data_IF_220136663738
#
_entry.id   IF_220136663738
#
_cell.length_a   1.000
_cell.length_b   1.000
_cell.length_c   1.000
_cell.angle_alpha   90.00
_cell.angle_beta   90.00
_cell.angle_gamma   90.00
#
_symmetry.space_group_name_H-M   'P 1'
#
loop_
_entity.id
_entity.type
_entity.pdbx_description
1 polymer ?
#
# COMPACT_ATOMS: atom_id res chain seq x y z
N UNK A 1 -17.63 48.90 -15.01
CA UNK A 1 -16.42 48.81 -15.58
C UNK A 1 -15.47 47.59 -14.80
N UNK A 2 -15.50 47.01 -14.34
CA UNK A 2 -14.80 45.45 -13.11
C UNK A 2 -13.73 44.88 -13.96
N UNK A 3 -12.18 45.57 -13.86
CA UNK A 3 -11.31 44.38 -14.59
C UNK A 3 -11.17 43.00 -14.24
N UNK A 4 -10.73 42.26 -14.74
CA UNK A 4 -10.67 40.75 -14.18
C UNK A 4 -9.22 40.79 -13.61
N UNK A 5 -9.10 39.73 -12.44
CA UNK A 5 -8.16 39.61 -11.65
C UNK A 5 -7.39 38.42 -12.98
N UNK A 6 -6.24 38.12 -12.86
CA UNK A 6 -5.19 37.92 -13.06
C UNK A 6 -5.25 36.32 -13.06
N UNK A 7 -5.33 35.39 -13.82
CA UNK A 7 -4.74 34.00 -13.98
C UNK A 7 -3.70 33.72 -13.24
N UNK A 8 -3.94 33.04 -12.03
CA UNK A 8 -2.81 32.38 -11.28
C UNK A 8 -2.38 31.15 -12.06
N UNK A 9 -1.03 31.02 -12.66
CA UNK A 9 -0.78 29.53 -13.23
C UNK A 9 -0.12 28.44 -12.39
N UNK A 10 -1.44 27.75 -11.89
CA UNK A 10 -1.37 26.74 -10.76
C UNK A 10 -0.20 25.61 -11.96
N UNK A 11 1.05 25.58 -11.45
CA UNK A 11 1.84 24.32 -11.85
C UNK A 11 1.67 23.08 -11.38
N UNK A 12 1.24 22.28 -12.20
CA UNK A 12 0.93 20.81 -12.44
C UNK A 12 2.11 20.54 -11.85
N UNK A 13 2.10 19.66 -10.51
CA UNK A 13 3.20 18.77 -9.64
C UNK A 13 2.85 17.66 -10.41
N UNK A 14 3.58 16.64 -11.13
CA UNK A 14 3.73 15.58 -11.86
C UNK A 14 4.24 14.51 -10.37
N UNK A 15 3.35 13.92 -9.83
CA UNK A 15 3.73 12.88 -8.57
C UNK A 15 3.96 11.56 -9.65
N UNK A 16 5.02 11.55 -9.75
CA UNK A 16 5.57 10.44 -9.92
C UNK A 16 6.64 8.99 -8.74
N UNK A 17 5.80 8.07 -9.48
CA UNK A 17 6.07 6.88 -8.19
C UNK A 17 7.32 6.40 -9.06
N UNK A 18 8.51 5.91 -8.38
CA UNK A 18 9.71 5.62 -8.81
C UNK A 18 10.23 5.07 -10.16
N UNK A 19 10.70 5.54 -11.02
CA UNK A 19 11.10 4.52 -11.89
C UNK A 19 12.85 4.15 -12.13
N UNK A 20 13.72 3.50 -11.58
CA UNK A 20 14.82 3.90 -11.27
C UNK A 20 15.45 3.70 -13.10
N UNK A 21 16.30 4.33 -13.85
CA UNK A 21 16.47 4.35 -14.80
C UNK A 21 17.92 3.90 -14.68
N UNK A 22 18.38 3.06 -14.95
CA UNK A 22 19.74 2.16 -14.74
C UNK A 22 20.57 2.96 -16.16
N UNK A 23 21.48 3.75 -16.02
CA UNK A 23 22.34 4.14 -17.24
C UNK A 23 23.45 3.25 -16.82
N UNK A 24 23.72 2.15 -17.93
CA UNK A 24 24.72 1.61 -18.87
C UNK A 24 26.33 2.37 -18.88
N UNK A 25 27.26 2.31 -18.13
CA UNK A 25 28.59 2.71 -19.02
C UNK A 25 29.22 2.10 -18.76
N UNK A 26 29.89 1.69 -20.26
CA UNK A 26 30.48 1.06 -20.81
C UNK A 26 31.85 1.45 -20.21
N UNK A 27 33.02 0.76 -19.68
CA UNK A 27 34.85 1.69 -19.69
C UNK A 27 35.30 0.21 -19.92
N UNK A 28 35.86 0.08 -21.00
CA UNK A 28 37.03 -1.02 -21.17
C UNK A 28 38.87 -0.36 -20.50
N UNK A 29 39.18 -1.36 -20.34
CA UNK A 29 40.58 -2.02 -20.09
C UNK A 29 41.65 -1.41 -18.68
N UNK A 30 41.66 -2.58 -18.45
CA UNK A 30 43.43 -3.22 -18.61
C UNK A 30 44.41 -3.62 -16.87
N UNK A 31 44.91 -4.42 -17.53
CA UNK A 31 45.61 -5.26 -16.61
C UNK A 31 46.61 -5.03 -15.98
N UNK A 32 46.74 -4.66 -14.92
CA UNK A 32 48.32 -5.50 -13.76
C UNK A 32 48.33 -6.04 -12.80
N UNK A 33 48.91 -6.83 -12.06
CA UNK A 33 49.37 -7.68 -11.65
C UNK A 33 49.72 -7.41 -10.62
N UNK A 34 49.34 -6.99 -9.06
CA UNK A 34 50.27 -7.21 -7.76
C UNK A 34 49.43 -8.38 -6.71
N UNK A 35 49.93 -9.31 -6.54
CA UNK A 35 49.85 -10.22 -5.22
C UNK A 35 50.35 -9.80 -4.54
N UNK A 36 49.16 -9.06 -3.12
CA UNK A 36 49.10 -8.83 -2.29
C UNK A 36 48.11 -9.31 -1.40
N UNK A 37 48.24 -10.11 -0.66
CA UNK A 37 47.36 -10.94 0.50
C UNK A 37 47.41 -10.25 1.30
N UNK A 38 46.30 -9.30 1.42
CA UNK A 38 46.06 -8.77 2.85
C UNK A 38 44.95 -9.58 3.16
N UNK A 39 44.05 -10.00 4.22
CA UNK A 39 42.98 -10.63 4.45
C UNK A 39 42.50 -9.92 5.31
N UNK A 40 41.55 -9.01 3.99
CA UNK A 40 40.64 -7.97 4.84
C UNK A 40 39.08 -8.79 5.00
N UNK A 41 38.71 -8.51 6.48
CA UNK A 41 37.93 -9.00 7.28
C UNK A 41 36.58 -8.46 6.27
N UNK A 42 35.79 -8.96 5.69
CA UNK A 42 34.43 -8.74 4.38
C UNK A 42 33.78 -8.47 5.85
N UNK A 43 33.68 -7.28 6.66
CA UNK A 43 32.27 -7.07 7.12
C UNK A 43 31.24 -7.55 6.28
N UNK A 44 30.14 -8.47 6.66
CA UNK A 44 29.23 -9.28 6.02
C UNK A 44 28.39 -7.68 6.01
N UNK A 45 28.45 -6.80 5.08
CA UNK A 45 27.07 -5.57 5.14
C UNK A 45 25.69 -6.44 4.83
N UNK A 46 24.96 -6.12 5.70
CA UNK A 46 23.49 -6.68 5.38
C UNK A 46 23.21 -6.73 4.37
N UNK A 47 22.96 -7.25 3.04
CA UNK A 47 22.34 -6.96 1.73
C UNK A 47 21.14 -7.20 2.35
N UNK A 48 20.32 -5.92 2.60
CA UNK A 48 18.98 -5.25 2.63
C UNK A 48 18.38 -5.72 1.06
N UNK A 49 17.66 -7.05 1.21
CA UNK A 49 16.65 -7.65 0.09
C UNK A 49 16.28 -5.94 -0.57
N UNK A 50 16.37 -6.29 -1.67
CA UNK A 50 15.62 -5.20 -2.08
C UNK A 50 13.74 -4.85 -1.79
N UNK A 51 13.57 -4.22 -1.41
CA UNK A 51 11.74 -3.87 -1.12
C UNK A 51 11.04 -4.03 -2.23
N UNK A 52 10.24 -4.86 -1.92
CA UNK A 52 9.62 -5.02 -3.68
C UNK A 52 8.67 -3.63 -4.11
N UNK A 53 9.33 -3.25 -5.18
CA UNK A 53 8.56 -2.13 -5.94
C UNK A 53 6.96 -2.08 -6.39
N UNK A 54 5.94 -1.54 -6.13
CA UNK A 54 4.55 -1.59 -6.75
C UNK A 54 4.48 -0.45 -7.52
N UNK A 55 4.49 -0.70 -9.06
CA UNK A 55 4.03 0.62 -9.85
C UNK A 55 2.93 1.32 -9.89
N UNK A 56 2.68 2.26 -8.89
CA UNK A 56 1.72 3.07 -9.27
C UNK A 56 1.48 3.47 -10.18
N UNK A 57 0.40 3.51 -11.68
CA UNK A 57 0.15 3.96 -13.10
C UNK A 57 -0.82 4.95 -12.64
N UNK A 58 -0.14 6.00 -13.25
CA UNK A 58 -1.70 7.30 -13.39
C UNK A 58 -2.74 6.74 -14.26
N UNK A 59 -3.80 7.32 -14.34
CA UNK A 59 -5.15 7.08 -15.14
C UNK A 59 -5.55 8.77 -15.82
N UNK A 60 -6.46 8.84 -16.28
CA UNK A 60 -6.85 10.16 -16.75
C UNK A 60 -8.33 9.91 -16.48
N UNK A 61 -8.71 10.50 -15.90
CA UNK A 61 -10.46 10.12 -15.12
C UNK A 61 -10.17 10.10 -13.69
N UNK A 62 -11.87 9.53 -13.52
CA UNK A 62 -12.06 9.61 -11.91
C UNK A 62 -12.82 7.48 -11.89
N UNK A 63 -12.33 6.93 -10.90
CA UNK A 63 -12.87 5.26 -10.83
C UNK A 63 -14.37 5.82 -10.03
N UNK A 64 -15.16 4.81 -10.42
CA UNK A 64 -16.40 4.92 -9.85
C UNK A 64 -16.20 3.66 -8.87
N UNK A 65 -16.14 4.02 -7.35
CA UNK A 65 -15.92 2.65 -6.50
C UNK A 65 -17.77 2.49 -6.65
N UNK A 66 -18.17 1.16 -7.38
CA UNK A 66 -19.05 0.50 -7.39
C UNK A 66 -18.78 -0.82 -5.81
N UNK A 67 -17.72 -0.82 -5.35
CA UNK A 67 -17.59 -2.61 -4.87
C UNK A 67 -17.65 -3.77 -5.47
N UNK A 68 -17.86 -3.47 -6.42
CA UNK A 68 -17.61 -4.72 -7.79
C UNK A 68 -16.19 -4.72 -8.63
N UNK A 69 -15.60 -3.12 -8.48
CA UNK A 69 -14.46 -3.56 -9.10
C UNK A 69 -14.50 -3.08 -11.15
N UNK A 70 -16.19 -2.98 -11.17
CA UNK A 70 -16.65 -3.12 -12.79
C UNK A 70 -15.90 -1.55 -13.41
N UNK A 71 -15.10 -0.74 -13.04
CA UNK A 71 -14.80 -0.04 -13.84
C UNK A 71 -13.53 -0.08 -14.88
N UNK A 72 -13.65 -0.05 -16.36
CA UNK A 72 -12.67 -0.56 -16.69
C UNK A 72 -11.04 -0.04 -16.95
N UNK A 73 -11.42 1.58 -15.78
CA UNK A 73 -9.59 1.95 -15.43
C UNK A 73 -9.48 0.40 -14.41
N UNK A 74 -9.49 -0.14 -13.77
CA UNK A 74 -9.23 -1.05 -13.17
C UNK A 74 -7.99 -2.03 -13.86
N UNK A 75 -8.45 -2.34 -14.75
CA UNK A 75 -7.40 -3.02 -16.33
C UNK A 75 -6.10 -2.27 -16.50
N UNK A 76 -5.95 -0.75 -16.22
CA UNK A 76 -5.14 -0.61 -16.60
C UNK A 76 -3.53 -1.27 -15.30
N UNK A 77 -4.18 -1.44 -14.21
CA UNK A 77 -2.66 -2.18 -13.25
C UNK A 77 -2.68 -3.73 -13.42
N UNK A 78 -1.45 -3.91 -13.08
CA UNK A 78 -1.60 -5.37 -12.69
C UNK A 78 -1.55 -5.03 -11.44
N UNK A 79 -2.00 -6.80 -10.62
CA UNK A 79 -2.57 -6.83 -9.12
C UNK A 79 -1.36 -7.42 -8.75
N UNK A 80 -1.23 -7.08 -7.71
CA UNK A 80 -0.38 -7.37 -6.30
C UNK A 80 -0.64 -8.59 -5.54
N UNK A 81 -0.27 -9.36 -5.10
CA UNK A 81 -0.95 -11.04 -4.61
C UNK A 81 -0.20 -10.95 -3.06
N UNK A 82 -1.10 -10.42 -1.99
CA UNK A 82 -0.80 -10.83 -0.49
C UNK A 82 -0.38 -12.02 0.03
N UNK A 83 0.95 -12.55 -0.59
CA UNK A 83 1.41 -13.13 -0.61
C UNK A 83 1.65 -14.51 0.84
N UNK A 84 1.85 -13.77 2.02
CA UNK A 84 2.53 -13.78 2.93
C UNK A 84 1.25 -13.65 4.25
N UNK A 85 1.65 -15.19 4.89
CA UNK A 85 0.54 -14.88 6.20
C UNK A 85 1.92 -14.38 7.33
N UNK A 86 0.90 -13.49 8.01
CA UNK A 86 2.37 -12.92 8.74
C UNK A 86 2.02 -12.88 10.54
N UNK A 87 0.85 -13.30 10.35
CA UNK A 87 -0.11 -13.68 11.87
C UNK A 87 -1.13 -15.26 11.68
N UNK A 88 -1.17 -16.20 12.59
CA UNK A 88 -0.47 -16.23 13.75
C UNK A 88 1.05 -17.33 12.80
N UNK A 89 0.82 -17.09 11.83
CA UNK A 89 1.74 -17.89 10.91
C UNK A 89 3.67 -16.44 11.34
N UNK A 90 4.43 -17.13 10.59
CA UNK A 90 5.53 -16.40 10.27
C UNK A 90 6.15 -16.44 8.90
N UNK A 91 5.55 -15.43 7.86
CA UNK A 91 6.21 -15.02 6.50
C UNK A 91 5.76 -16.58 5.79
N UNK A 92 4.39 -17.54 6.00
CA UNK A 92 4.42 -18.56 5.79
C UNK A 92 3.67 -17.92 4.64
N UNK A 93 3.36 -19.60 3.68
CA UNK A 93 2.24 -18.82 2.36
C UNK A 93 0.85 -18.61 3.08
N UNK A 94 0.31 -17.65 2.35
CA UNK A 94 -1.25 -17.17 2.62
C UNK A 94 -2.35 -18.15 2.15
N UNK A 95 -3.31 -18.31 3.40
CA UNK A 95 -4.25 -19.21 3.01
C UNK A 95 -5.30 -19.43 1.98
N UNK A 96 -5.58 -17.30 2.33
CA UNK A 96 -6.61 -17.29 1.05
C UNK A 96 -5.40 -16.40 0.05
N UNK A 97 -6.27 -16.55 -1.19
CA UNK A 97 -6.07 -15.53 -2.27
C UNK A 97 -6.24 -14.32 -1.96
N UNK A 98 -5.61 -13.22 -1.86
CA UNK A 98 -6.04 -11.43 -2.11
C UNK A 98 -5.10 -11.30 -3.16
N UNK A 99 -5.86 -10.62 -4.13
CA UNK A 99 -5.42 -9.01 -4.87
C UNK A 99 -5.55 -7.87 -4.45
N UNK A 100 -4.35 -7.15 -5.00
CA UNK A 100 -4.60 -5.99 -4.79
C UNK A 100 -4.02 -5.16 -6.13
N UNK A 101 -4.99 -3.75 -6.59
CA UNK A 101 -4.05 -2.95 -7.27
C UNK A 101 -4.19 -1.61 -6.69
N UNK A 102 -3.48 -0.92 -7.30
CA UNK A 102 -3.02 0.67 -7.41
C UNK A 102 -3.11 1.28 -8.15
N UNK A 103 -3.83 2.56 -8.46
CA UNK A 103 -3.81 3.65 -9.89
C UNK A 103 -3.94 4.97 -8.47
N UNK A 104 -3.71 5.79 -9.77
CA UNK A 104 -3.85 7.05 -9.22
C UNK A 104 -4.28 8.30 -10.09
N UNK A 105 -4.97 9.33 -10.17
CA UNK A 105 -4.90 10.44 -10.67
C UNK A 105 -4.53 11.68 -10.32
N UNK A 106 -4.92 12.96 -10.26
CA UNK A 106 -4.36 14.28 -10.05
C UNK A 106 -4.87 14.69 -8.57
N UNK A 107 -5.80 13.95 -8.51
CA UNK A 107 -6.99 14.29 -7.59
C UNK A 107 -6.71 12.96 -5.85
N UNK A 108 -6.52 11.95 -6.84
CA UNK A 108 -7.15 10.53 -5.33
C UNK A 108 -5.69 9.69 -5.98
N UNK A 109 -5.36 9.08 -4.94
CA UNK A 109 -4.62 7.44 -4.86
C UNK A 109 -6.11 6.36 -4.93
N UNK A 110 -5.79 5.40 -5.62
CA UNK A 110 -6.66 4.33 -5.48
C UNK A 110 -6.43 3.49 -5.63
N UNK A 111 -6.94 2.24 -4.60
CA UNK A 111 -7.30 0.64 -4.33
C UNK A 111 -8.27 0.24 -4.53
N UNK A 112 -7.72 -1.23 -4.85
CA UNK A 112 -8.82 -2.07 -4.84
C UNK A 112 -8.41 -3.41 -4.31
N UNK A 113 -9.06 -4.45 -3.76
CA UNK A 113 -9.20 -5.73 -3.28
C UNK A 113 -10.10 -6.16 -3.76
N UNK A 114 -9.40 -7.92 -3.94
CA UNK A 114 -10.19 -8.87 -4.78
C UNK A 114 -9.74 -9.93 -3.48
N UNK A 115 -10.52 -10.16 -2.53
CA UNK A 115 -10.40 -11.13 -1.42
C UNK A 115 -11.23 -12.45 -1.40
N UNK A 116 -10.19 -13.92 -2.10
CA UNK A 116 -11.32 -14.77 -2.33
C UNK A 116 -10.87 -15.15 -0.80
N UNK A 117 -11.89 -16.31 -0.66
CA UNK A 117 -12.31 -16.95 0.53
C UNK A 117 -12.89 -18.44 0.40
N UNK A 118 -11.84 -20.07 0.39
CA UNK A 118 -13.13 -21.10 0.45
C UNK A 118 -14.07 -21.03 1.13
N UNK A 119 -14.09 -20.57 1.85
CA UNK A 119 -15.53 -20.90 2.58
C UNK A 119 -16.07 -19.24 3.12
N UNK A 120 -16.49 -18.96 2.02
CA UNK A 120 -17.35 -17.36 1.71
C UNK A 120 -18.42 -17.18 2.98
N UNK A 121 -18.88 -18.27 3.52
CA UNK A 121 -19.79 -18.50 4.43
C UNK A 121 -19.36 -17.88 5.90
N UNK A 122 -18.04 -18.02 6.21
CA UNK A 122 -17.17 -17.77 7.16
C UNK A 122 -16.72 -16.53 7.05
N UNK A 123 -16.72 -15.47 6.11
CA UNK A 123 -16.40 -13.73 6.15
C UNK A 123 -17.18 -13.47 7.02
N UNK A 124 -16.46 -12.30 8.28
CA UNK A 124 -17.32 -12.00 9.33
C UNK A 124 -16.79 -9.91 8.40
N UNK A 125 -18.56 -9.88 8.65
CA UNK A 125 -18.93 -8.38 8.56
C UNK A 125 -20.28 -8.42 9.44
N UNK A 126 -20.34 -7.16 9.91
CA UNK A 126 -20.86 -5.99 10.90
C UNK A 126 -21.19 -4.93 10.25
N UNK A 127 -22.40 -4.50 10.34
CA UNK A 127 -22.95 -3.04 10.41
C UNK A 127 -22.54 -2.61 11.45
N UNK A 128 -21.71 -1.54 11.38
CA UNK A 128 -21.29 -0.74 12.41
C UNK A 128 -20.85 0.58 12.20
N UNK A 129 -21.01 1.41 12.98
CA UNK A 129 -20.18 2.51 12.90
C UNK A 129 -18.76 2.78 12.30
N UNK A 130 -18.14 3.60 11.45
CA UNK A 130 -17.06 4.09 11.24
C UNK A 130 -15.68 3.84 12.55
N UNK A 131 -15.01 3.14 12.67
CA UNK A 131 -13.63 3.01 13.38
C UNK A 131 -14.75 1.58 14.35
N UNK A 132 -15.43 0.62 14.11
CA UNK A 132 -15.57 -0.01 15.21
C UNK A 132 -15.34 -1.60 14.36
N UNK A 133 -15.26 -1.62 13.11
CA UNK A 133 -15.44 -2.86 12.16
C UNK A 133 -14.11 -3.52 11.94
N UNK A 134 -12.74 -3.43 13.34
CA UNK A 134 -11.48 -3.85 13.76
C UNK A 134 -12.18 -5.38 13.74
N UNK A 135 -13.05 -5.88 13.97
CA UNK A 135 -13.37 -7.36 14.83
C UNK A 135 -13.91 -8.10 13.64
N UNK A 136 -14.05 -7.68 12.54
CA UNK A 136 -14.41 -7.94 10.83
C UNK A 136 -13.67 -8.56 10.20
N UNK A 137 -13.60 -9.63 8.93
CA UNK A 137 -12.53 -9.68 8.27
C UNK A 137 -12.42 -7.88 7.67
N UNK A 138 -11.14 -7.64 7.33
CA UNK A 138 -11.24 -6.21 6.35
C UNK A 138 -9.72 -5.78 5.46
N UNK A 139 -9.90 -5.62 4.76
CA UNK A 139 -8.59 -4.91 4.18
C UNK A 139 -7.65 -3.91 4.79
N UNK A 140 -6.30 -3.36 4.50
CA UNK A 140 -6.14 -2.17 5.13
C UNK A 140 -4.55 -1.88 4.12
N UNK A 141 -4.64 -0.48 3.99
CA UNK A 141 -3.40 0.08 3.69
C UNK A 141 -2.87 1.13 4.73
N UNK A 142 -1.64 0.62 4.39
CA UNK A 142 -0.97 1.79 5.38
C UNK A 142 0.12 2.24 4.45
N UNK A 143 0.25 3.49 4.79
CA UNK A 143 0.95 4.41 4.06
C UNK A 143 1.93 5.72 4.24
N UNK A 144 3.18 5.36 4.03
CA UNK A 144 4.31 6.10 5.02
C UNK A 144 4.49 7.21 4.12
N UNK A 145 4.21 8.44 3.58
CA UNK A 145 4.55 9.04 2.51
C UNK A 145 5.83 10.08 2.83
N UNK A 146 6.67 9.54 3.72
CA UNK A 146 7.89 10.66 4.18
C UNK A 146 8.89 9.39 3.99
N UNK A 147 8.73 8.07 3.63
CA UNK A 147 9.89 6.51 3.50
C UNK A 147 10.61 6.97 4.85
N UNK A 148 10.18 7.42 5.97
CA UNK A 148 10.96 7.88 7.21
C UNK A 148 10.56 6.55 8.47
N UNK A 149 9.43 5.62 8.30
CA UNK A 149 9.10 4.79 9.26
C UNK A 149 8.95 5.25 10.33
N UNK A 150 8.16 6.84 10.59
CA UNK A 150 7.84 7.06 12.08
C UNK A 150 6.80 7.20 12.10
N UNK A 151 5.72 7.54 11.32
CA UNK A 151 4.26 7.64 10.55
C UNK A 151 3.80 7.13 9.57
N UNK A 152 2.35 6.70 9.50
CA UNK A 152 2.06 5.98 8.24
C UNK A 152 0.63 6.63 8.86
N UNK A 153 -0.21 6.41 7.47
CA UNK A 153 -1.68 6.74 7.65
C UNK A 153 -2.19 5.11 7.27
N UNK A 154 -3.05 5.03 8.16
CA UNK A 154 -4.12 3.44 7.18
C UNK A 154 -5.50 3.87 7.39
N UNK A 155 -6.16 3.16 6.31
CA UNK A 155 -7.39 3.12 5.49
C UNK A 155 -7.81 1.45 4.85
N UNK A 156 -8.83 1.35 6.41
CA UNK A 156 -9.50 0.02 6.60
C UNK A 156 -10.94 -0.23 5.73
N UNK A 157 -11.14 -1.19 5.39
CA UNK A 157 -12.33 -1.63 4.90
C UNK A 157 -12.83 -3.17 5.02
N UNK A 158 -14.36 -3.24 5.76
CA UNK A 158 -14.49 -4.40 5.75
C UNK A 158 -15.93 -4.85 4.89
N UNK A 159 -16.08 -5.94 4.73
CA UNK A 159 -16.85 -6.42 3.33
C UNK A 159 -18.31 -5.73 2.90
N UNK A 160 -18.79 -4.95 4.29
CA UNK A 160 -19.94 -3.92 3.63
C UNK A 160 -19.50 -2.93 3.36
N UNK A 161 -18.39 -2.08 2.76
CA UNK A 161 -17.64 -1.07 3.09
C UNK A 161 -17.49 0.17 4.22
N UNK A 162 -17.72 -0.54 5.46
CA UNK A 162 -17.48 0.35 6.48
C UNK A 162 -16.36 1.02 6.85
N UNK A 163 -15.71 1.88 6.94
CA UNK A 163 -14.47 2.46 6.99
C UNK A 163 -13.51 2.38 8.52
N UNK A 164 -12.61 2.13 8.51
CA UNK A 164 -11.55 2.50 9.51
C UNK A 164 -10.50 3.40 9.00
N UNK A 165 -10.08 4.28 9.96
CA UNK A 165 -8.95 4.99 9.76
C UNK A 165 -7.73 5.62 11.13
N UNK A 166 -6.61 5.44 10.97
CA UNK A 166 -5.82 6.03 12.12
C UNK A 166 -4.90 6.02 11.50
N UNK A 167 -3.79 6.55 12.57
CA UNK A 167 -2.26 7.02 12.02
C UNK A 167 -1.68 5.73 13.07
N UNK A 168 -0.51 5.04 12.42
CA UNK A 168 0.11 4.36 12.79
C UNK A 168 1.71 4.81 13.07
N UNK A 169 2.12 5.04 14.35
CA UNK A 169 3.16 5.50 14.55
C UNK A 169 4.43 4.37 14.57
N UNK A 170 5.41 4.49 13.82
CA UNK A 170 6.66 3.84 13.51
C UNK A 170 7.24 2.90 15.00
N UNK A 171 6.47 3.25 16.07
CA UNK A 171 6.37 2.48 17.19
C UNK A 171 5.29 1.04 17.37
N UNK A 172 5.08 1.09 16.33
CA UNK A 172 3.97 0.07 16.59
C UNK A 172 2.40 0.46 17.17
N UNK A 173 2.35 2.00 18.07
CA UNK A 173 1.00 2.19 18.52
C UNK A 173 0.50 3.02 17.23
N UNK A 174 -0.77 2.90 17.59
CA UNK A 174 -2.14 3.27 16.69
C UNK A 174 -2.74 4.32 17.36
N UNK A 175 -3.02 5.71 16.54
CA UNK A 175 -4.20 6.76 17.29
C UNK A 175 -5.21 6.65 16.41
N UNK A 176 -6.37 5.82 16.87
CA UNK A 176 -7.70 6.26 15.75
C UNK A 176 -8.76 7.24 16.10
N UNK A 177 -7.60 8.61 16.68
CA UNK A 177 -8.47 9.89 16.66
C UNK A 177 -8.39 10.74 16.00
N UNK A 178 -7.97 9.70 14.53
CA UNK A 178 -8.11 10.60 13.39
C UNK A 178 -8.94 10.62 12.82
N UNK A 179 -9.95 11.22 12.26
CA UNK A 179 -10.56 11.03 10.87
C UNK A 179 -10.34 12.15 9.58
N UNK A 180 -10.18 10.72 8.47
CA UNK A 180 -9.67 11.17 7.41
C UNK A 180 -11.04 11.44 6.58
N UNK A 181 -11.61 12.20 5.50
CA UNK A 181 -12.06 12.44 4.17
C UNK A 181 -11.87 11.43 3.24
N UNK A 182 -12.24 10.33 2.98
CA UNK A 182 -12.00 9.33 1.89
C UNK A 182 -13.77 8.29 1.80
N UNK A 183 -13.57 8.25 0.37
CA UNK A 183 -14.54 7.01 0.23
C UNK A 183 -14.18 5.51 0.09
N UNK A 184 -15.32 4.73 -0.08
CA UNK A 184 -14.89 3.01 0.18
C UNK A 184 -16.14 2.76 -0.51
N UNK A 185 -16.06 1.56 -1.29
CA UNK A 185 -16.77 0.76 -1.74
C UNK A 185 -17.05 -0.64 -1.44
N UNK A 186 -17.70 -1.89 -1.06
CA UNK A 186 -17.04 -3.15 -0.93
C UNK A 186 -18.32 -4.10 -1.21
N UNK A 187 -18.73 -5.31 -1.82
CA UNK A 187 -19.42 -5.87 -2.21
C UNK A 187 -18.66 -7.60 -2.07
N UNK A 188 -19.60 -8.30 -1.05
CA UNK A 188 -19.69 -9.61 -0.97
C UNK A 188 -20.20 -10.26 -2.24
N UNK A 189 -20.01 -11.81 -2.31
CA UNK A 189 -20.17 -12.67 -3.47
C UNK A 189 -19.98 -13.97 -2.54
N UNK A 190 -19.88 -15.08 -4.18
CA UNK A 190 -20.01 -16.64 -3.50
C UNK A 190 -18.45 -16.77 -4.06
N UNK A 191 -17.43 -15.96 -3.57
CA UNK A 191 -16.32 -16.08 -3.92
C UNK A 191 -15.19 -15.96 -2.66
N UNK A 192 -16.33 -14.82 -2.55
CA UNK A 192 -15.42 -13.72 -0.81
C UNK A 192 -16.00 -12.72 -1.21
N UNK A 193 -15.39 -11.46 -1.45
CA UNK A 193 -15.22 -10.02 -1.22
C UNK A 193 -14.37 -8.91 -2.23
N UNK A 194 -14.51 -7.79 -2.46
CA UNK A 194 -14.00 -6.83 -3.01
C UNK A 194 -14.10 -5.73 -2.85
N UNK A 195 -13.45 -4.84 -2.54
CA UNK A 195 -13.39 -3.61 -1.66
C UNK A 195 -12.40 -2.52 -2.64
N UNK A 196 -13.10 -1.23 -2.66
CA UNK A 196 -12.34 -0.30 -3.31
C UNK A 196 -12.44 0.71 -2.51
N UNK A 197 -11.55 1.85 -2.64
CA UNK A 197 -11.15 3.03 -1.63
C UNK A 197 -10.59 4.04 -3.44
N UNK A 198 -11.22 5.11 -2.54
CA UNK A 198 -10.62 6.53 -3.52
C UNK A 198 -9.46 7.56 -2.20
N UNK A 199 -8.94 7.63 -2.37
CA UNK A 199 -7.98 8.43 -1.28
C UNK A 199 -7.65 9.82 -1.46
N UNK A 200 -8.23 10.86 -1.42
CA UNK A 200 -7.81 11.90 -1.90
C UNK A 200 -6.20 12.60 -1.35
N UNK A 201 -5.44 13.30 -2.25
CA UNK A 201 -4.09 13.45 -2.40
C UNK A 201 -4.10 14.33 -0.43
N UNK A 202 -5.21 15.38 -1.07
CA UNK A 202 -5.49 16.38 0.13
C UNK A 202 -5.19 16.47 1.90
N UNK A 203 -5.67 14.42 1.97
CA UNK A 203 -5.63 14.13 3.18
C UNK A 203 -3.99 13.21 3.60
N UNK A 204 -2.99 13.55 2.65
CA UNK A 204 -1.89 13.40 2.87
C UNK A 204 -0.82 14.63 3.53
N UNK A 205 0.41 14.58 3.82
CA UNK A 205 1.30 15.59 4.43
C UNK A 205 2.62 15.30 3.15
N UNK A 206 3.02 15.22 2.46
CA UNK A 206 4.59 14.63 1.88
C UNK A 206 5.53 15.80 1.23
N UNK A 207 6.49 15.54 1.37
CA UNK A 207 8.01 16.57 0.55
C UNK A 207 7.44 17.11 -0.89
N UNK A 208 8.02 18.06 -0.76
CA UNK A 208 8.11 18.90 -2.67
C UNK A 208 9.00 18.29 -3.13
N UNK A 209 9.48 17.17 -3.17
CA UNK A 209 10.17 16.40 -4.01
C UNK A 209 9.39 16.06 -5.34
N UNK A 210 9.77 16.34 -6.61
CA UNK A 210 9.22 16.14 -7.85
C UNK A 210 8.56 14.74 -8.04
N UNK A 211 9.68 13.50 -7.29
CA UNK A 211 9.34 11.80 -7.49
C UNK A 211 9.23 11.73 -5.99
N UNK A 212 7.81 11.36 -5.71
CA UNK A 212 7.34 11.05 -4.42
C UNK A 212 7.86 9.06 -4.41
N UNK A 213 8.40 8.80 -3.21
CA UNK A 213 8.52 7.63 -2.86
C UNK A 213 8.15 7.57 -1.46
N UNK A 214 6.60 6.61 -1.27
CA UNK A 214 6.15 6.50 -0.37
C UNK A 214 6.42 4.96 0.25
N UNK A 215 6.55 4.61 1.45
CA UNK A 215 6.36 3.27 1.47
C UNK A 215 4.55 2.62 1.75
N UNK A 216 4.18 1.92 0.97
CA UNK A 216 2.91 1.21 1.35
C UNK A 216 3.03 -0.21 2.18
N UNK A 217 2.37 -0.70 2.70
CA UNK A 217 2.08 -1.85 3.20
C UNK A 217 1.01 -2.43 3.03
N UNK A 218 -0.12 -3.67 2.33
CA UNK A 218 -0.87 -4.15 1.91
C UNK A 218 -1.17 -5.66 3.12
N UNK A 219 -2.43 -5.08 3.66
CA UNK A 219 -2.68 -6.51 4.40
C UNK A 219 -4.37 -6.65 4.21
N UNK A 220 -5.00 -7.99 4.82
CA UNK A 220 -6.21 -8.50 4.95
C UNK A 220 -6.26 -9.18 6.36
N UNK A 221 -7.42 -8.65 6.95
CA UNK A 221 -7.40 -9.34 8.42
C UNK A 221 -8.81 -10.63 8.19
N UNK A 222 -8.26 -11.72 8.40
CA UNK A 222 -9.36 -12.55 8.36
C UNK A 222 -9.89 -13.75 9.81
N UNK A 223 -10.33 -12.98 10.76
CA UNK A 223 -10.86 -13.53 12.13
C UNK A 223 -11.71 -14.62 11.92
N UNK A 224 -11.02 -15.95 12.20
CA UNK A 224 -11.37 -17.55 11.68
C UNK A 224 -11.17 -18.23 13.37
N UNK A 225 -10.79 -19.07 13.23
CA UNK A 225 -10.29 -19.74 14.54
C UNK A 225 -9.01 -19.33 15.00
N UNK A 226 -8.33 -18.61 14.45
CA UNK A 226 -7.54 -17.24 14.87
C UNK A 226 -7.36 -16.26 13.84
N UNK A 227 -6.99 -15.19 14.26
CA UNK A 227 -6.71 -14.24 13.48
C UNK A 227 -5.68 -13.89 12.29
N UNK A 228 -5.99 -14.54 11.41
CA UNK A 228 -5.07 -14.45 10.12
C UNK A 228 -4.96 -12.90 9.54
N UNK A 229 -3.54 -12.95 9.25
CA UNK A 229 -3.36 -11.58 8.77
C UNK A 229 -2.22 -11.46 7.50
N UNK A 230 -2.83 -11.60 6.84
CA UNK A 230 -2.31 -11.81 5.43
C UNK A 230 -1.78 -10.37 5.00
N UNK A 231 -0.52 -10.38 4.24
CA UNK A 231 0.34 -9.35 3.90
C UNK A 231 1.11 -9.16 2.47
N UNK A 232 1.69 -8.37 1.99
CA UNK A 232 2.29 -7.59 0.85
C UNK A 232 3.01 -6.33 1.26
N UNK A 233 4.59 -6.39 1.66
CA UNK A 233 5.19 -7.40 1.33
C UNK A 233 5.53 -7.90 3.07
N UNK A 234 6.26 -9.28 3.19
CA UNK A 234 6.96 -9.94 4.40
C UNK A 234 6.94 -8.80 5.39
N UNK A 235 6.80 -9.98 6.02
CA UNK A 235 6.80 -8.78 7.99
C UNK A 235 7.97 -9.11 8.43
N UNK A 236 9.15 -8.22 9.06
CA UNK A 236 10.46 -8.93 9.73
C UNK A 236 9.89 -8.35 10.96
N UNK A 237 9.40 -9.60 11.98
CA UNK A 237 9.11 -9.84 13.34
C UNK A 237 10.27 -9.17 14.38
N UNK A 238 11.52 -8.77 14.11
CA UNK A 238 12.74 -8.62 14.87
C UNK A 238 12.35 -6.92 14.12
N UNK A 239 12.32 -6.44 13.14
CA UNK A 239 11.77 -4.71 13.24
C UNK A 239 10.44 -4.57 13.71
N UNK A 240 11.02 -3.78 14.81
CA UNK A 240 9.77 -2.82 15.48
C UNK A 240 9.02 -1.94 14.96
N UNK A 241 9.55 -1.67 14.00
CA UNK A 241 8.67 -0.91 13.05
C UNK A 241 8.06 -1.46 12.28
N UNK A 242 6.48 -1.24 12.30
CA UNK A 242 5.35 -1.86 11.37
C UNK A 242 4.80 -1.40 9.88
N UNK A 243 5.85 0.30 10.00
CA UNK A 243 5.89 0.87 8.63
C UNK A 243 7.12 0.93 7.77
N UNK A 244 7.97 0.21 8.40
CA UNK A 244 9.67 -0.42 8.06
C UNK A 244 9.76 -1.97 7.67
N UNK A 245 8.59 -2.62 6.74
CA UNK A 245 8.76 -4.00 6.15
C UNK A 245 9.10 -3.92 4.73
#
# INVERSE_FOLDING_TARGET
>A
MQRPLPEGQIKKRDVNLTMKRMKKRVLTAALLLAFAVTATFASAGDTETPKPSLPAIKIDGNITLTGKMDDPLWLQAMPVELTWEIMPGENVPAKQKTLAWMLYNDDYLYFAFRCYDSVPSAIRANLSDRDKMFGDDFVVVSIDTYNNYQKGLEFAVNPYGIQGDLIMMGSGNEDPSYDMVWASAATLDDEGWTAEMAIPFSVFSFNSADIQDWTITLCRSMPRDSRYLLSCPMHDRNNPSWLGQ
#
